data_IF_180366601994
#
_entry.id   IF_180366601994
#
_cell.length_a   1.000
_cell.length_b   1.000
_cell.length_c   1.000
_cell.angle_alpha   90.00
_cell.angle_beta   90.00
_cell.angle_gamma   90.00
#
_symmetry.space_group_name_H-M   'P 1'
#
loop_
_entity.id
_entity.type
_entity.pdbx_description
1 polymer ?
#
# COMPACT_ATOMS: atom_id res chain seq x y z
N UNK A 1 0.62 13.91 47.14
CA UNK A 1 -0.11 14.52 46.70
C UNK A 1 -0.77 13.22 45.72
N UNK A 2 -2.02 13.15 45.82
CA UNK A 2 -2.71 12.31 44.66
C UNK A 2 -3.11 13.10 43.46
N UNK A 3 -2.55 12.27 42.48
CA UNK A 3 -3.13 12.83 40.93
C UNK A 3 -3.49 11.88 40.10
N UNK A 4 -4.79 12.52 40.15
CA UNK A 4 -5.96 11.86 39.12
C UNK A 4 -5.60 12.36 37.22
N UNK A 5 -4.98 11.46 36.94
CA UNK A 5 -4.75 11.72 35.29
C UNK A 5 -6.76 11.54 34.54
N UNK A 6 -7.47 12.87 34.04
CA UNK A 6 -8.19 12.26 33.36
C UNK A 6 -8.23 12.18 32.35
N UNK A 7 -9.15 11.61 31.70
CA UNK A 7 -9.38 11.22 29.63
C UNK A 7 -8.93 12.55 29.24
N UNK A 8 -7.53 12.73 28.80
CA UNK A 8 -7.05 13.72 27.56
C UNK A 8 -5.76 13.03 26.94
N UNK A 9 -5.61 12.21 25.97
CA UNK A 9 -4.72 12.43 24.90
C UNK A 9 -3.67 13.55 24.54
N UNK A 10 -2.61 13.26 25.72
CA UNK A 10 -1.19 14.14 25.32
C UNK A 10 -0.28 14.20 26.30
N UNK A 11 1.23 14.18 25.90
CA UNK A 11 2.23 14.85 26.53
C UNK A 11 1.62 15.68 28.05
N UNK A 12 2.25 15.39 29.06
CA UNK A 12 2.76 16.28 30.12
C UNK A 12 4.04 15.84 30.70
N UNK A 13 5.25 17.09 30.76
CA UNK A 13 5.80 16.96 31.26
C UNK A 13 5.58 17.48 33.03
N UNK A 14 5.69 16.92 33.92
CA UNK A 14 5.52 17.66 35.14
C UNK A 14 6.18 17.08 36.00
N UNK A 15 7.53 17.77 36.39
CA UNK A 15 9.04 17.45 37.35
C UNK A 15 8.25 17.34 38.74
N UNK A 16 7.95 16.04 39.11
CA UNK A 16 7.27 15.93 41.15
C UNK A 16 8.56 16.39 42.37
N UNK A 17 7.97 16.15 43.36
CA UNK A 17 8.34 16.49 44.70
C UNK A 17 7.99 14.91 45.74
N UNK A 18 8.69 14.17 46.08
CA UNK A 18 8.33 13.34 47.11
C UNK A 18 6.56 12.70 47.23
N UNK A 19 6.33 11.52 47.27
CA UNK A 19 5.35 11.23 47.58
C UNK A 19 3.92 11.11 46.27
N UNK A 20 4.11 11.02 45.30
CA UNK A 20 3.04 10.77 44.63
C UNK A 20 2.50 9.15 44.12
N UNK A 21 1.38 9.14 44.16
CA UNK A 21 0.75 7.75 43.71
C UNK A 21 -0.03 8.04 42.23
N UNK A 22 0.27 6.58 41.24
CA UNK A 22 -0.69 6.60 39.95
C UNK A 22 -1.28 5.13 40.10
N UNK A 23 -2.48 5.76 39.09
CA UNK A 23 -3.31 4.47 38.67
C UNK A 23 -3.28 4.30 37.68
N UNK A 24 -3.38 2.73 37.59
CA UNK A 24 -3.83 2.14 35.75
C UNK A 24 -4.78 2.18 35.45
N UNK A 25 -4.86 3.34 34.33
CA UNK A 25 -6.71 3.46 34.20
C UNK A 25 -6.99 2.38 32.63
N UNK A 26 -6.19 1.96 32.34
CA UNK A 26 -6.92 0.85 31.30
C UNK A 26 -5.27 -0.25 30.97
N UNK A 27 -5.77 -1.63 29.86
CA UNK A 27 -5.43 -3.19 29.84
C UNK A 27 -4.16 -2.29 28.47
N UNK A 28 -3.21 -2.86 28.34
CA UNK A 28 -2.22 -2.53 27.14
C UNK A 28 -3.06 -3.77 26.25
N UNK A 29 -3.05 -3.01 24.65
CA UNK A 29 -4.26 -3.80 23.76
C UNK A 29 -3.15 -4.80 23.13
N UNK A 30 -1.89 -5.24 23.28
CA UNK A 30 -1.24 -6.11 22.72
C UNK A 30 0.04 -6.23 23.29
N UNK A 31 0.44 -7.39 23.88
CA UNK A 31 1.53 -7.77 24.79
C UNK A 31 1.99 -7.17 25.92
N UNK A 32 0.94 -7.15 26.90
CA UNK A 32 1.20 -6.33 28.00
C UNK A 32 1.98 -6.72 28.83
N UNK A 33 2.67 -6.13 29.50
CA UNK A 33 3.50 -6.10 31.10
C UNK A 33 3.05 -6.33 31.64
N UNK A 34 2.77 -7.80 32.10
CA UNK A 34 1.94 -7.71 33.53
C UNK A 34 2.79 -6.94 34.89
N UNK A 35 1.86 -6.27 35.22
CA UNK A 35 2.74 -5.79 36.96
C UNK A 35 1.66 -6.35 37.50
N UNK A 36 2.18 -6.53 39.03
CA UNK A 36 1.18 -7.76 39.77
C UNK A 36 0.23 -6.76 40.73
N UNK A 37 0.37 -5.14 40.63
CA UNK A 37 -0.29 -4.75 41.29
C UNK A 37 -1.02 -3.17 40.54
N UNK A 38 -1.84 -3.04 40.84
CA UNK A 38 -2.72 -1.75 40.06
C UNK A 38 -2.07 -0.16 40.71
N UNK A 39 -1.72 -0.49 41.46
CA UNK A 39 -1.11 0.83 42.30
C UNK A 39 1.08 0.42 42.71
N UNK A 40 1.41 1.61 41.73
CA UNK A 40 3.04 1.25 42.07
C UNK A 40 3.48 2.84 42.47
N UNK A 41 4.36 1.79 43.57
CA UNK A 41 4.52 3.24 45.04
C UNK A 41 6.21 2.83 44.45
N UNK A 42 6.78 4.10 44.07
CA UNK A 42 8.42 4.75 43.59
C UNK A 42 8.90 5.60 45.05
N UNK A 43 10.11 4.16 44.77
CA UNK A 43 10.96 5.17 46.01
C UNK A 43 12.35 5.13 45.02
N UNK A 44 13.23 6.13 45.12
CA UNK A 44 14.35 6.14 44.58
C UNK A 44 14.58 7.52 43.85
N UNK A 45 15.68 8.01 43.31
CA UNK A 45 16.76 9.20 43.18
C UNK A 45 16.34 9.55 41.67
N UNK A 46 16.60 8.66 40.66
CA UNK A 46 16.24 8.65 39.48
C UNK A 46 16.06 7.27 38.54
N UNK A 47 14.95 7.56 37.41
CA UNK A 47 15.07 6.65 36.62
C UNK A 47 13.73 5.53 36.56
N UNK A 48 12.42 5.70 35.83
CA UNK A 48 11.70 4.64 35.04
C UNK A 48 11.30 5.38 33.48
N UNK A 49 11.29 4.90 32.66
CA UNK A 49 10.63 5.16 31.19
C UNK A 49 9.43 4.76 31.25
N UNK A 50 7.89 5.36 30.82
CA UNK A 50 6.91 5.06 30.15
C UNK A 50 6.74 5.07 28.70
N UNK A 51 6.74 4.49 27.93
CA UNK A 51 5.86 4.28 26.31
C UNK A 51 4.07 4.05 26.78
N UNK A 52 4.05 5.11 25.97
CA UNK A 52 2.42 5.40 26.47
C UNK A 52 1.75 3.76 25.09
N UNK A 53 0.60 3.45 25.18
CA UNK A 53 -0.31 2.60 24.68
C UNK A 53 -0.17 2.70 23.27
N UNK A 54 -0.58 4.03 23.23
CA UNK A 54 -0.36 4.52 21.66
C UNK A 54 0.62 5.12 20.71
N UNK A 55 2.11 4.76 21.40
CA UNK A 55 3.17 4.50 20.63
C UNK A 55 3.85 3.03 20.56
N UNK A 56 3.20 1.92 21.57
CA UNK A 56 2.99 0.68 21.03
C UNK A 56 2.63 0.35 19.89
N UNK A 57 0.96 0.91 20.22
CA UNK A 57 -0.13 0.73 18.75
C UNK A 57 0.69 1.44 17.81
N UNK A 58 1.54 2.48 17.56
CA UNK A 58 2.03 3.11 16.33
C UNK A 58 3.22 2.15 16.39
N UNK A 59 4.13 1.96 16.39
CA UNK A 59 5.21 0.99 16.61
C UNK A 59 4.92 -0.28 15.65
N UNK A 60 3.37 -1.22 16.25
CA UNK A 60 2.77 -2.31 16.02
C UNK A 60 2.66 -2.15 14.16
N UNK A 61 2.00 -1.08 14.26
CA UNK A 61 1.00 -0.22 13.33
C UNK A 61 2.29 0.14 11.95
N UNK A 62 3.73 0.64 12.13
CA UNK A 62 4.59 1.01 11.35
C UNK A 62 5.37 -0.40 11.08
N UNK A 63 5.44 -1.43 12.11
CA UNK A 63 5.62 -2.56 11.53
C UNK A 63 4.83 -3.29 10.67
N UNK A 64 3.67 -3.80 10.95
CA UNK A 64 2.23 -4.53 10.12
C UNK A 64 2.60 -3.95 8.25
N UNK A 65 2.22 -2.16 8.37
CA UNK A 65 2.58 -1.32 7.31
C UNK A 65 3.74 -1.92 6.36
N UNK A 66 5.56 -2.07 6.73
CA UNK A 66 6.23 -2.07 6.21
C UNK A 66 6.34 -3.82 5.85
N UNK A 67 5.72 -4.48 6.53
CA UNK A 67 5.61 -6.20 6.08
C UNK A 67 4.41 -6.17 4.74
N UNK A 68 3.65 -5.43 4.89
CA UNK A 68 1.97 -5.23 3.97
C UNK A 68 3.39 -4.63 2.52
N UNK A 69 3.76 -3.54 2.73
CA UNK A 69 4.71 -3.08 1.69
C UNK A 69 6.06 -4.07 1.26
N UNK A 70 6.35 -4.68 1.68
CA UNK A 70 7.36 -5.67 1.37
C UNK A 70 6.69 -7.01 0.40
N UNK A 71 5.81 -7.36 1.75
CA UNK A 71 5.08 -8.50 0.92
C UNK A 71 4.47 -8.39 -0.41
N UNK A 72 4.25 -6.59 -0.67
CA UNK A 72 3.52 -6.27 -1.97
C UNK A 72 4.74 -6.01 -2.99
N UNK A 73 5.72 -5.41 -3.21
CA UNK A 73 6.95 -5.86 -3.45
C UNK A 73 7.12 -6.80 -4.06
N UNK A 74 7.03 -8.06 -3.22
CA UNK A 74 7.44 -9.52 -3.79
C UNK A 74 6.56 -10.05 -4.77
N UNK A 75 5.27 -9.65 -4.01
CA UNK A 75 4.04 -10.14 -5.02
C UNK A 75 4.36 -9.70 -6.52
N UNK A 76 4.82 -7.61 -6.37
CA UNK A 76 4.71 -7.47 -8.19
C UNK A 76 6.20 -8.44 -8.81
N UNK A 77 6.81 -8.54 -7.98
CA UNK A 77 7.92 -9.36 -8.50
C UNK A 77 7.89 -11.19 -8.83
N UNK A 78 7.04 -11.47 -8.50
CA UNK A 78 6.24 -12.69 -8.86
C UNK A 78 5.60 -12.72 -9.56
N UNK A 79 4.22 -11.69 -10.03
CA UNK A 79 3.71 -11.24 -11.40
C UNK A 79 4.91 -11.07 -12.47
N UNK A 80 5.76 -10.54 -12.88
CA UNK A 80 6.59 -10.16 -13.73
C UNK A 80 7.01 -11.49 -13.69
N UNK A 81 7.47 -12.38 -12.85
CA UNK A 81 8.31 -13.82 -13.55
C UNK A 81 7.43 -15.06 -13.38
N UNK A 82 6.42 -14.49 -13.96
CA UNK A 82 4.86 -15.53 -14.13
C UNK A 82 4.80 -16.62 -12.74
N UNK A 83 5.26 -15.96 -11.81
CA UNK A 83 5.22 -17.07 -10.09
C UNK A 83 3.91 -17.24 -9.31
N UNK A 84 2.87 -17.43 -10.02
CA UNK A 84 1.99 -16.95 -9.67
C UNK A 84 1.38 -17.42 -8.26
N UNK A 85 1.59 -18.65 -8.50
CA UNK A 85 1.36 -19.10 -7.07
C UNK A 85 1.83 -18.96 -5.86
N UNK A 86 2.89 -18.13 -6.28
CA UNK A 86 3.82 -17.67 -4.82
C UNK A 86 3.05 -16.04 -4.72
N UNK A 87 2.85 -15.39 -5.76
CA UNK A 87 1.81 -14.23 -5.69
C UNK A 87 0.41 -14.68 -4.72
N UNK A 88 -0.35 -15.60 -5.12
CA UNK A 88 -1.77 -15.70 -4.15
C UNK A 88 -0.92 -16.05 -2.30
N UNK A 89 -0.52 -16.88 -2.57
CA UNK A 89 0.42 -16.90 -1.15
C UNK A 89 0.77 -15.73 -0.45
N UNK A 90 1.44 -14.40 -1.11
CA UNK A 90 2.07 -13.70 -0.36
C UNK A 90 0.74 -12.59 -0.26
N UNK A 91 -0.37 -12.39 -1.04
CA UNK A 91 -1.85 -11.79 -1.15
C UNK A 91 -2.37 -12.05 0.03
N UNK A 92 -2.65 -13.64 0.28
CA UNK A 92 -3.06 -14.11 1.29
C UNK A 92 -2.37 -13.67 2.61
N UNK A 93 -1.16 -13.00 2.53
CA UNK A 93 -0.71 -12.95 3.81
C UNK A 93 -1.10 -11.51 3.91
N UNK A 94 -0.75 -11.10 2.87
CA UNK A 94 -1.29 -9.28 3.01
C UNK A 94 -2.71 -9.45 3.58
N UNK A 95 -3.84 -10.01 2.95
CA UNK A 95 -5.30 -9.88 3.63
C UNK A 95 -5.10 -9.64 5.02
N UNK A 96 -4.30 -10.78 5.49
CA UNK A 96 -4.30 -11.42 7.03
C UNK A 96 -3.63 -10.02 8.23
N UNK A 97 -2.60 -9.62 7.12
CA UNK A 97 -1.76 -8.90 7.79
C UNK A 97 -2.51 -7.67 7.95
N UNK A 98 -3.46 -7.10 6.95
CA UNK A 98 -4.38 -6.00 6.67
C UNK A 98 -5.16 -5.77 7.22
N UNK A 99 -6.39 -6.58 7.97
CA UNK A 99 -7.26 -7.22 8.74
C UNK A 99 -6.32 -6.63 10.19
N UNK A 100 -5.69 -7.38 10.44
CA UNK A 100 -4.73 -6.97 11.74
C UNK A 100 -4.35 -5.77 11.64
N UNK A 101 -4.48 -4.89 10.68
CA UNK A 101 -3.73 -3.36 10.95
C UNK A 101 -5.20 -2.69 11.31
N UNK A 102 -6.08 -2.81 10.28
CA UNK A 102 -7.45 -2.30 10.43
C UNK A 102 -8.19 -2.34 12.35
N UNK A 103 -8.06 -3.58 12.30
CA UNK A 103 -8.22 -3.36 13.90
C UNK A 103 -7.72 -2.56 14.67
N UNK A 104 -6.31 -2.49 14.59
CA UNK A 104 -5.90 -1.49 15.30
C UNK A 104 -6.11 -0.21 15.19
N UNK A 105 -6.14 0.29 13.95
CA UNK A 105 -6.12 1.60 13.66
C UNK A 105 -7.29 1.95 14.29
N UNK A 106 -8.82 0.96 14.47
CA UNK A 106 -10.27 0.72 14.66
C UNK A 106 -10.21 1.28 16.42
N UNK A 107 -9.02 1.45 16.66
CA UNK A 107 -8.97 1.77 18.56
C UNK A 107 -8.92 3.01 18.55
N UNK A 108 -8.20 3.84 17.67
CA UNK A 108 -7.70 5.16 17.49
C UNK A 108 -7.88 5.82 16.31
N UNK A 109 -9.14 5.80 15.16
CA UNK A 109 -9.03 6.00 14.04
C UNK A 109 -8.74 7.82 13.38
N UNK A 110 -8.75 8.76 14.10
CA UNK A 110 -8.12 10.01 13.84
C UNK A 110 -6.97 9.96 14.27
N UNK A 111 -6.01 9.03 15.24
CA UNK A 111 -4.62 9.53 14.98
C UNK A 111 -3.81 8.53 13.45
N UNK A 112 -4.82 7.09 13.53
CA UNK A 112 -3.99 6.26 13.24
C UNK A 112 -4.08 6.03 11.64
N UNK A 113 -5.99 6.83 10.49
CA UNK A 113 -5.96 6.40 10.53
C UNK A 113 -4.90 6.64 8.68
N UNK A 114 -3.92 7.89 9.28
CA UNK A 114 -2.74 7.84 7.94
C UNK A 114 -1.77 6.70 7.69
N UNK A 115 -1.67 6.00 8.74
CA UNK A 115 -0.73 4.94 8.46
C UNK A 115 -1.18 3.68 7.18
N UNK A 116 -2.33 3.50 7.12
CA UNK A 116 -2.70 3.04 6.11
C UNK A 116 -2.76 3.05 4.62
N UNK A 117 -2.64 4.70 4.70
CA UNK A 117 -2.56 5.01 2.74
C UNK A 117 -1.31 4.53 2.16
N UNK A 118 0.08 4.38 2.50
CA UNK A 118 0.67 3.78 2.00
C UNK A 118 0.54 2.14 1.11
N UNK A 119 0.24 1.36 2.59
CA UNK A 119 0.40 0.00 2.40
C UNK A 119 -0.99 -0.50 1.62
N UNK A 120 -1.69 0.21 1.67
CA UNK A 120 -3.20 0.17 1.19
C UNK A 120 -2.75 0.56 -0.25
N UNK A 121 -2.07 1.51 -0.82
CA UNK A 121 -1.88 2.12 -2.03
C UNK A 121 -1.51 1.01 -2.62
N UNK A 122 0.02 0.38 -2.19
CA UNK A 122 0.78 -1.01 -2.22
C UNK A 122 0.20 -1.88 -2.32
N UNK A 123 -1.00 -2.09 -1.74
CA UNK A 123 -2.13 -3.56 -1.83
C UNK A 123 -2.77 -3.36 -3.01
N UNK A 124 -3.73 -2.47 -3.31
CA UNK A 124 -4.38 -2.03 -4.78
C UNK A 124 -3.25 -2.25 -6.03
N UNK A 125 -2.03 -1.13 -6.13
CA UNK A 125 -1.11 -1.77 -7.50
C UNK A 125 -1.00 -2.92 -7.19
N UNK A 126 -0.58 -3.86 -6.39
CA UNK A 126 -0.17 -5.41 -6.64
C UNK A 126 -1.44 -5.87 -7.26
N UNK A 127 -2.94 -6.00 -6.48
CA UNK A 127 -3.86 -6.52 -7.13
C UNK A 127 -4.17 -6.44 -8.35
N UNK A 128 -4.26 -4.80 -8.58
CA UNK A 128 -4.70 -4.08 -9.60
C UNK A 128 -3.98 -4.45 -11.29
N UNK A 129 -2.12 -4.85 -10.76
CA UNK A 129 -1.02 -5.47 -11.57
C UNK A 129 -1.82 -6.86 -11.99
N UNK A 130 -1.92 -7.59 -11.51
CA UNK A 130 -2.46 -9.01 -11.57
C UNK A 130 -3.38 -8.97 -12.10
N UNK A 131 -4.55 -8.31 -11.66
CA UNK A 131 -5.80 -8.79 -12.43
C UNK A 131 -5.97 -8.22 -13.36
N UNK A 132 -5.22 -7.13 -13.86
CA UNK A 132 -5.03 -7.03 -15.91
C UNK A 132 -4.18 -8.01 -16.70
N UNK A 133 -2.58 -8.49 -15.51
CA UNK A 133 -2.38 -9.26 -16.37
C UNK A 133 -2.70 -10.94 -16.57
N UNK A 134 -3.35 -11.24 -15.64
CA UNK A 134 -4.30 -12.35 -15.63
C UNK A 134 -5.86 -12.23 -16.02
N UNK A 135 -6.32 -10.78 -16.79
CA UNK A 135 -7.71 -10.68 -17.95
C UNK A 135 -8.45 -10.86 -16.83
N UNK A 136 -8.48 -10.92 -15.33
CA UNK A 136 -9.29 -10.87 -14.51
C UNK A 136 -10.29 -9.52 -13.89
N UNK A 137 -11.43 -9.46 -13.94
CA UNK A 137 -12.18 -8.68 -13.46
C UNK A 137 -11.10 -7.82 -12.09
N UNK A 138 -11.06 -6.61 -11.96
CA UNK A 138 -10.45 -5.68 -10.91
C UNK A 138 -11.33 -5.63 -10.00
N UNK A 139 -10.78 -5.74 -8.70
CA UNK A 139 -11.98 -5.76 -7.41
C UNK A 139 -12.17 -4.48 -6.66
N UNK A 140 -13.40 -4.50 -6.20
CA UNK A 140 -13.46 -3.24 -5.39
C UNK A 140 -12.91 -2.82 -4.17
N UNK A 141 -12.84 -1.56 -4.49
CA UNK A 141 -12.66 -1.21 -3.09
C UNK A 141 -13.07 -1.65 -1.78
N UNK A 142 -14.21 -1.92 -1.73
CA UNK A 142 -15.65 -2.39 -0.65
C UNK A 142 -14.81 -3.96 0.14
N UNK A 143 -14.25 -4.72 -1.32
CA UNK A 143 -14.20 -6.10 -1.37
C UNK A 143 -13.02 -6.61 -0.28
N UNK A 144 -12.02 -5.64 -0.80
CA UNK A 144 -10.50 -5.08 -0.02
C UNK A 144 -10.38 -4.69 1.41
N UNK A 145 -11.56 -4.29 1.73
CA UNK A 145 -11.89 -3.34 3.21
C UNK A 145 -10.28 -1.92 2.82
N UNK A 146 -10.12 -1.57 1.35
CA UNK A 146 -9.57 -0.28 1.26
C UNK A 146 -10.15 0.90 1.27
N UNK A 147 -9.81 2.30 1.84
CA UNK A 147 -9.91 3.43 1.56
C UNK A 147 -10.05 3.95 0.23
N UNK A 148 -11.65 4.16 -0.28
CA UNK A 148 -11.55 4.91 -1.81
C UNK A 148 -10.44 5.51 -2.84
N UNK A 149 -9.70 6.55 -1.81
CA UNK A 149 -8.65 7.33 -1.87
C UNK A 149 -7.34 6.65 -2.40
N UNK A 150 -7.24 5.75 -0.97
CA UNK A 150 -6.00 5.03 -1.33
C UNK A 150 -5.86 4.43 -2.40
N UNK A 151 -7.11 3.12 -2.75
CA UNK A 151 -7.56 2.26 -3.66
C UNK A 151 -7.12 3.10 -5.51
N UNK A 152 -7.90 4.72 -5.53
CA UNK A 152 -7.23 5.49 -6.53
C UNK A 152 -5.90 5.92 -6.63
N UNK A 153 -4.85 5.93 -5.67
CA UNK A 153 -3.90 6.26 -5.54
C UNK A 153 -3.17 4.82 -5.97
N UNK A 154 -3.37 3.69 -5.68
CA UNK A 154 -2.51 2.81 -6.41
C UNK A 154 -2.81 2.41 -7.00
N UNK A 155 -4.22 2.72 -8.16
CA UNK A 155 -4.37 2.63 -9.72
C UNK A 155 -3.86 3.23 -10.06
N UNK A 156 -3.70 4.62 -9.85
CA UNK A 156 -2.81 5.81 -10.73
C UNK A 156 -0.86 5.11 -10.69
N UNK A 157 -0.38 4.57 -9.56
CA UNK A 157 0.99 3.53 -9.84
C UNK A 157 0.49 1.98 -10.75
N UNK A 158 0.08 1.87 -10.34
CA UNK A 158 0.06 0.60 -11.77
C UNK A 158 0.26 0.72 -12.84
N UNK A 159 0.16 1.79 -13.59
CA UNK A 159 0.45 2.29 -14.69
C UNK A 159 1.98 2.12 -15.36
N UNK A 160 2.68 2.55 -13.92
CA UNK A 160 4.50 2.47 -14.00
C UNK A 160 4.53 0.78 -14.48
N UNK A 161 4.14 -0.24 -13.53
CA UNK A 161 4.47 -1.33 -13.37
C UNK A 161 3.89 -1.97 -14.76
N UNK A 162 2.61 -1.76 -15.43
CA UNK A 162 2.45 -2.08 -16.55
C UNK A 162 3.16 -1.48 -17.68
N UNK A 163 3.90 -0.68 -18.06
CA UNK A 163 4.89 -0.05 -18.58
C UNK A 163 6.04 -1.02 -18.62
N UNK A 164 6.04 -0.87 -16.99
CA UNK A 164 7.53 -1.78 -16.89
C UNK A 164 7.69 -3.70 -18.04
N UNK A 165 6.12 -4.09 -17.65
CA UNK A 165 5.35 -5.61 -17.97
C UNK A 165 5.41 -5.01 -19.70
N UNK A 166 5.06 -4.00 -20.02
CA UNK A 166 5.08 -3.80 -21.52
C UNK A 166 6.57 -4.06 -22.41
N UNK A 167 7.83 -3.33 -21.37
CA UNK A 167 8.73 -2.91 -21.97
C UNK A 167 9.48 -4.19 -21.86
N UNK A 168 9.21 -5.24 -20.56
CA UNK A 168 10.01 -6.49 -20.01
C UNK A 168 9.59 -7.58 -21.59
N UNK A 169 8.11 -7.54 -22.06
CA UNK A 169 7.70 -8.78 -22.97
C UNK A 169 8.31 -7.80 -24.16
N UNK A 170 8.60 -6.29 -24.92
CA UNK A 170 9.37 -6.14 -25.45
C UNK A 170 10.76 -6.67 -25.78
N UNK A 171 11.26 -6.33 -24.55
CA UNK A 171 12.49 -7.39 -25.06
C UNK A 171 12.47 -8.44 -25.03
N UNK A 172 11.99 -9.17 -24.93
CA UNK A 172 11.69 -10.45 -25.14
C UNK A 172 11.11 -10.87 -26.58
N UNK A 173 10.69 -9.79 -27.12
CA UNK A 173 10.33 -9.76 -28.51
C UNK A 173 9.34 -10.70 -28.46
N UNK A 174 8.27 -10.82 -27.18
CA UNK A 174 6.94 -11.24 -27.17
C UNK A 174 6.08 -9.94 -27.10
N UNK A 175 4.57 -9.92 -28.32
CA UNK A 175 3.92 -8.52 -28.72
C UNK A 175 2.85 -8.49 -28.44
N UNK A 176 2.10 -9.79 -28.41
CA UNK A 176 0.61 -10.50 -28.41
C UNK A 176 0.09 -9.46 -27.17
N UNK A 177 0.53 -9.15 -25.96
CA UNK A 177 -0.71 -8.85 -24.81
C UNK A 177 -0.26 -7.13 -25.14
N UNK A 178 0.68 -6.44 -25.72
CA UNK A 178 1.19 -5.19 -25.22
C UNK A 178 -0.08 -4.27 -25.76
N UNK A 179 -0.68 -4.73 -26.77
CA UNK A 179 -2.47 -3.46 -27.24
C UNK A 179 -3.29 -3.82 -25.90
N UNK A 180 -3.36 -5.32 -25.81
CA UNK A 180 -4.32 -4.97 -24.53
C UNK A 180 -4.06 -4.10 -23.26
N UNK A 181 -2.40 -4.13 -22.42
CA UNK A 181 -1.93 -3.53 -21.65
C UNK A 181 -1.92 -2.24 -21.84
N UNK A 182 -1.74 -1.61 -23.37
CA UNK A 182 -2.48 0.00 -23.27
C UNK A 182 -3.44 0.09 -23.17
N UNK A 183 -4.78 -0.52 -23.98
CA UNK A 183 -5.89 -0.62 -23.13
C UNK A 183 -6.52 -0.20 -22.05
N UNK A 184 -5.75 -1.45 -21.50
CA UNK A 184 -5.89 -0.89 -20.06
C UNK A 184 -5.67 0.33 -19.22
N UNK A 185 -3.92 0.44 -20.00
CA UNK A 185 -3.48 1.90 -19.12
C UNK A 185 -4.68 3.19 -19.19
N UNK A 186 -4.90 3.46 -20.93
CA UNK A 186 -6.06 4.25 -21.06
C UNK A 186 -7.27 4.01 -19.98
N UNK A 187 -7.68 3.06 -19.86
CA UNK A 187 -9.01 2.99 -19.05
C UNK A 187 -8.82 3.66 -18.12
N UNK A 188 -8.12 2.91 -17.20
CA UNK A 188 -7.14 3.21 -15.84
C UNK A 188 -7.28 4.63 -15.28
N UNK A 189 -6.70 5.56 -16.84
CA UNK A 189 -6.41 6.79 -16.50
C UNK A 189 -7.78 7.56 -16.68
N UNK A 190 -9.23 6.73 -17.73
CA UNK A 190 -9.85 7.26 -18.15
C UNK A 190 -10.80 7.82 -16.86
N UNK A 191 -11.06 6.41 -16.05
CA UNK A 191 -11.90 6.42 -14.97
C UNK A 191 -10.97 7.04 -13.99
N UNK A 192 -10.27 6.93 -13.66
CA UNK A 192 -8.93 8.39 -12.28
C UNK A 192 -9.29 9.59 -12.65
N UNK A 193 -9.46 10.51 -13.79
CA UNK A 193 -9.56 11.09 -14.29
C UNK A 193 -10.83 11.81 -14.68
N UNK A 194 -11.80 11.17 -14.51
CA UNK A 194 -13.16 11.37 -14.37
C UNK A 194 -13.94 11.60 -12.93
N UNK A 195 -13.05 11.25 -12.34
CA UNK A 195 -13.38 11.26 -10.64
C UNK A 195 -13.11 13.05 -10.05
N UNK A 196 -14.65 13.59 -9.62
CA UNK A 196 -13.85 14.77 -9.12
C UNK A 196 -14.04 15.26 -7.44
N UNK A 197 -12.62 14.53 -7.31
CA UNK A 197 -12.39 15.01 -5.52
C UNK A 197 -12.22 16.48 -5.29
N UNK A 198 -12.27 16.96 -3.81
CA UNK A 198 -12.24 18.40 -3.09
C UNK A 198 -10.78 18.22 -3.72
N UNK A 199 -10.01 19.83 -3.67
CA UNK A 199 -8.54 19.87 -4.10
C UNK A 199 -7.65 19.26 -2.58
N UNK A 200 -8.08 19.33 -1.84
CA UNK A 200 -8.00 19.63 -0.48
C UNK A 200 -7.26 18.07 0.40
N UNK A 201 -7.98 17.12 -0.09
CA UNK A 201 -7.61 15.71 -0.41
C UNK A 201 -6.71 14.99 -1.39
N UNK A 202 -6.70 15.36 -2.63
CA UNK A 202 -6.25 14.86 -3.93
C UNK A 202 -4.71 15.78 -4.61
N UNK A 203 -3.84 16.54 -3.93
CA UNK A 203 -3.48 17.08 -4.96
C UNK A 203 -2.25 15.93 -4.97
N UNK A 204 -1.95 14.97 -4.17
CA UNK A 204 -0.98 14.07 -4.24
C UNK A 204 -1.90 12.69 -5.59
N UNK A 205 -2.85 12.80 -5.71
CA UNK A 205 -3.75 11.88 -7.00
C UNK A 205 -3.56 12.41 -7.69
N UNK A 206 -3.71 13.73 -8.28
CA UNK A 206 -4.09 14.78 -9.44
C UNK A 206 -2.48 14.74 -9.97
N UNK A 207 -0.91 14.60 -9.30
CA UNK A 207 0.38 14.53 -9.78
C UNK A 207 0.36 13.14 -9.80
N UNK A 208 -0.34 12.23 -9.27
CA UNK A 208 -0.07 10.57 -10.11
C UNK A 208 -0.89 10.65 -11.32
N UNK A 209 -2.23 11.04 -11.14
CA UNK A 209 -2.62 11.12 -12.55
C UNK A 209 -1.92 11.66 -13.86
N UNK A 210 -1.08 12.55 -13.74
CA UNK A 210 -0.58 13.71 -14.87
C UNK A 210 0.93 12.87 -14.89
N UNK A 211 0.75 12.15 -14.41
CA UNK A 211 2.22 11.34 -14.22
C UNK A 211 2.04 10.54 -14.92
N UNK A 212 1.12 9.74 -14.74
CA UNK A 212 0.47 7.88 -15.24
C UNK A 212 0.36 8.73 -16.90
N UNK A 213 -0.49 9.59 -17.43
CA UNK A 213 -0.61 10.27 -18.46
C UNK A 213 0.71 10.66 -19.48
N UNK A 214 1.98 11.00 -18.64
CA UNK A 214 2.96 11.03 -19.76
C UNK A 214 4.05 9.59 -19.41
N UNK A 215 3.76 9.04 -18.82
CA UNK A 215 4.20 7.35 -18.90
C UNK A 215 3.31 6.07 -20.15
N UNK A 216 1.82 6.69 -19.81
CA UNK A 216 1.00 6.45 -21.27
C UNK A 216 1.38 7.03 -22.58
N UNK A 217 1.67 7.87 -22.77
CA UNK A 217 1.95 8.37 -23.54
C UNK A 217 3.68 7.95 -24.60
N UNK A 218 4.30 7.50 -23.48
CA UNK A 218 5.98 6.89 -23.74
C UNK A 218 5.55 5.45 -24.06
N UNK A 219 4.80 4.72 -23.77
CA UNK A 219 4.35 3.25 -23.89
C UNK A 219 4.02 3.56 -24.80
N UNK A 220 2.92 3.97 -25.38
CA UNK A 220 1.50 4.38 -26.48
C UNK A 220 3.59 4.61 -28.13
N UNK A 221 4.18 5.26 -27.16
CA UNK A 221 5.45 5.22 -28.95
C UNK A 221 6.14 3.69 -28.58
N UNK A 222 6.49 3.37 -27.20
CA UNK A 222 7.34 2.14 -27.51
C UNK A 222 6.83 0.69 -28.26
N UNK A 223 5.53 0.79 -28.05
CA UNK A 223 4.88 -0.61 -28.38
C UNK A 223 4.34 -0.23 -29.79
N UNK A 224 4.12 1.02 -30.02
CA UNK A 224 4.16 0.96 -31.85
C UNK A 224 5.14 1.08 -32.18
N UNK A 225 5.87 1.32 -31.94
CA UNK A 225 6.93 1.05 -32.86
C UNK A 225 7.75 -0.42 -32.94
N UNK A 226 7.55 -0.95 -31.77
CA UNK A 226 8.06 -2.33 -31.32
C UNK A 226 6.65 -3.41 -32.06
N UNK A 227 5.56 -3.22 -32.23
CA UNK A 227 4.42 -3.82 -33.38
C UNK A 227 5.14 -3.58 -34.63
N UNK A 228 5.45 -2.28 -35.43
CA UNK A 228 5.71 -1.96 -36.80
C UNK A 228 6.98 -2.77 -36.98
N UNK A 229 7.77 -3.18 -36.20
CA UNK A 229 8.88 -3.42 -36.80
C UNK A 229 8.98 -4.87 -36.18
N UNK A 230 8.11 -5.80 -35.57
CA UNK A 230 7.79 -7.17 -35.46
C UNK A 230 6.80 -7.37 -36.89
N UNK A 231 6.03 -6.25 -37.20
CA UNK A 231 5.15 -6.54 -38.48
C UNK A 231 6.18 -7.02 -39.88
N UNK A 232 7.56 -5.90 -39.80
CA UNK A 232 8.49 -5.66 -40.68
C UNK A 232 9.03 -7.01 -40.76
N UNK A 233 9.29 -7.33 -39.84
CA UNK A 233 10.56 -8.50 -39.71
C UNK A 233 9.41 -10.03 -40.23
N UNK A 234 8.50 -10.32 -39.54
CA UNK A 234 7.14 -11.09 -40.71
C UNK A 234 7.18 -10.90 -42.01
N UNK A 235 6.60 -9.72 -42.91
CA UNK A 235 7.14 -9.50 -43.97
C UNK A 235 8.04 -10.16 -44.72
N UNK A 236 9.59 -10.02 -43.97
CA UNK A 236 10.71 -10.08 -44.62
C UNK A 236 10.98 -12.20 -44.65
N UNK A 237 10.31 -12.36 -43.47
CA UNK A 237 10.44 -13.95 -42.96
C UNK A 237 9.62 -14.68 -44.33
N UNK A 238 8.29 -13.85 -44.65
CA UNK A 238 7.48 -14.93 -45.26
C UNK A 238 8.51 -14.35 -47.08
N UNK A 239 8.90 -13.15 -47.46
CA UNK A 239 9.65 -13.15 -48.27
C UNK A 239 10.63 -13.97 -48.94
N UNK A 240 11.38 -14.19 -47.74
CA UNK A 240 12.44 -15.29 -48.39
C UNK A 240 12.13 -16.74 -48.12
N UNK A 241 10.70 -17.60 -47.12
CA UNK A 241 10.36 -18.94 -47.21
C UNK A 241 9.67 -18.55 -49.28
N UNK A 242 9.00 -18.14 -49.46
CA UNK A 242 8.21 -17.73 -50.86
C UNK A 242 9.49 -18.15 -52.47
N UNK A 243 11.09 -18.56 -51.78
CA UNK A 243 12.05 -17.67 -52.73
C UNK A 243 12.74 -19.61 -52.62
#
# INVERSE_FOLDING_TARGET
>A
KEFRIFDIIMKILLIHSYGVEVTKNKVATSNPQDFPEDVIKLEGLILVAYVSVEDQDRESLLKLSRIIIRNCSIAIKNIHRKEYSQYHQKVLNIQKIHKDMLLLVSNNPGVFLKYLKTPEQEYTEAIAFYAVISKEPLPLPSDLNIDPINYALGLADVIGELRRYALDNIRNSIVDDLNYILECMDDIYTQLFSIDFPAGLTKDLRHKIDQARNIIEKTRGDVSISLQMNDLKSCIEKSENNR
#
